data_IF_208619217039
#
_entry.id   IF_208619217039
#
_cell.length_a   1.000
_cell.length_b   1.000
_cell.length_c   1.000
_cell.angle_alpha   90.00
_cell.angle_beta   90.00
_cell.angle_gamma   90.00
#
_symmetry.space_group_name_H-M   'P 1'
#
loop_
_entity.id
_entity.type
_entity.pdbx_description
1 polymer ?
#
# COMPACT_ATOMS: atom_id res chain seq x y z
N UNK A 1 6.45 17.46 -24.57
CA UNK A 1 4.78 16.95 -24.25
C UNK A 1 5.22 16.10 -23.24
N UNK A 2 5.71 15.64 -22.92
CA UNK A 2 5.63 14.42 -22.05
C UNK A 2 4.08 14.27 -20.34
N UNK A 3 4.27 16.19 -20.04
CA UNK A 3 3.80 16.38 -18.80
C UNK A 3 2.47 16.69 -18.70
N UNK A 4 2.05 17.06 -19.85
CA UNK A 4 0.68 18.08 -19.91
C UNK A 4 -0.71 16.88 -18.77
N UNK A 5 -1.16 17.35 -18.09
CA UNK A 5 -2.41 16.95 -17.22
C UNK A 5 -3.51 17.39 -17.79
N UNK A 6 -3.99 18.22 -18.84
CA UNK A 6 -4.70 19.14 -18.72
C UNK A 6 -4.93 18.66 -20.90
N UNK A 7 -6.40 18.88 -21.42
CA UNK A 7 -6.58 19.39 -22.92
C UNK A 7 -7.49 20.15 -22.77
N UNK A 8 -7.59 21.61 -23.69
CA UNK A 8 -8.21 22.62 -23.68
C UNK A 8 -8.66 22.97 -22.24
N UNK A 9 -7.96 23.04 -21.07
CA UNK A 9 -8.25 23.35 -19.85
C UNK A 9 -9.16 22.01 -19.28
N UNK A 10 -9.03 21.40 -19.71
CA UNK A 10 -9.61 20.37 -19.11
C UNK A 10 -9.06 19.18 -18.48
N UNK A 11 -9.04 18.67 -17.28
CA UNK A 11 -7.91 17.89 -16.56
C UNK A 11 -8.18 16.60 -17.38
N UNK A 12 -7.19 15.67 -17.24
CA UNK A 12 -7.49 14.44 -18.17
C UNK A 12 -7.55 13.25 -16.75
N UNK A 13 -8.10 12.14 -17.11
CA UNK A 13 -8.72 11.00 -15.96
C UNK A 13 -7.27 10.39 -15.98
N UNK A 14 -6.36 9.92 -14.81
CA UNK A 14 -5.25 8.85 -14.55
C UNK A 14 -5.62 7.80 -15.15
N UNK A 15 -6.23 7.20 -15.99
CA UNK A 15 -6.16 6.14 -16.81
C UNK A 15 -5.66 6.45 -18.17
N UNK A 16 -6.10 7.97 -18.61
CA UNK A 16 -5.52 8.11 -20.04
C UNK A 16 -4.34 8.77 -19.85
N UNK A 17 -3.66 8.84 -18.58
CA UNK A 17 -2.33 9.61 -18.55
C UNK A 17 -1.34 8.61 -17.89
N UNK A 18 -1.48 7.29 -17.68
CA UNK A 18 -0.96 6.26 -17.96
C UNK A 18 -0.64 5.51 -19.02
N UNK A 19 -1.22 6.08 -19.89
CA UNK A 19 -0.87 5.82 -21.83
C UNK A 19 0.58 6.17 -21.89
N UNK A 20 0.89 7.41 -22.06
CA UNK A 20 2.08 8.03 -21.82
C UNK A 20 2.70 9.81 -21.29
N UNK A 21 1.91 9.96 -19.89
CA UNK A 21 2.59 10.60 -19.33
C UNK A 21 4.01 10.53 -18.85
N UNK A 22 4.51 11.86 -18.31
CA UNK A 22 6.21 11.53 -18.23
C UNK A 22 7.19 10.84 -19.61
N UNK A 23 6.62 10.50 -20.31
CA UNK A 23 7.53 9.98 -21.33
C UNK A 23 7.43 10.74 -22.90
N UNK A 24 8.58 11.38 -23.34
CA UNK A 24 8.59 11.84 -25.09
C UNK A 24 9.10 10.74 -25.91
N UNK A 25 8.49 10.24 -26.93
CA UNK A 25 9.22 9.48 -27.69
C UNK A 25 9.66 9.79 -28.83
N UNK A 26 9.93 11.25 -28.52
CA UNK A 26 11.03 11.97 -29.89
C UNK A 26 12.40 11.85 -29.40
N UNK A 27 12.57 11.63 -27.42
CA UNK A 27 14.00 11.19 -27.11
C UNK A 27 14.24 9.64 -27.30
N UNK A 28 13.76 8.63 -28.31
CA UNK A 28 14.00 7.71 -28.15
C UNK A 28 13.21 6.72 -29.80
N UNK A 29 13.80 7.42 -30.39
CA UNK A 29 13.36 6.77 -32.13
C UNK A 29 11.98 6.85 -32.03
N UNK A 30 11.26 7.86 -31.89
CA UNK A 30 9.51 7.60 -31.36
C UNK A 30 9.05 6.34 -31.14
N UNK A 31 9.66 5.64 -30.34
CA UNK A 31 9.27 4.80 -29.22
C UNK A 31 7.82 4.85 -28.62
N UNK A 32 6.24 3.87 -29.04
CA UNK A 32 5.86 4.80 -28.12
C UNK A 32 5.41 3.88 -26.55
N UNK A 33 6.60 3.39 -26.26
CA UNK A 33 7.06 2.86 -24.79
C UNK A 33 8.29 3.05 -24.86
N UNK A 34 8.39 3.58 -23.36
CA UNK A 34 10.06 3.99 -23.00
C UNK A 34 10.64 2.79 -23.27
N UNK A 35 12.49 3.34 -23.69
CA UNK A 35 13.42 1.90 -23.43
C UNK A 35 13.50 1.13 -22.02
N UNK A 36 14.11 0.08 -21.80
CA UNK A 36 14.67 -0.08 -20.45
C UNK A 36 16.07 0.30 -20.97
N UNK A 37 15.96 1.39 -19.90
CA UNK A 37 17.52 1.73 -19.40
C UNK A 37 18.59 1.13 -18.43
N UNK A 38 18.96 0.00 -19.01
CA UNK A 38 19.97 -0.52 -17.85
C UNK A 38 21.62 0.03 -18.29
N UNK A 39 21.44 1.07 -17.36
CA UNK A 39 22.87 1.64 -17.19
C UNK A 39 22.50 2.05 -15.79
N UNK A 40 23.97 2.25 -14.96
CA UNK A 40 24.32 2.70 -13.55
C UNK A 40 24.72 3.75 -13.93
N UNK A 41 25.27 4.80 -15.01
CA UNK A 41 25.97 5.56 -14.87
C UNK A 41 25.62 6.72 -15.71
N UNK A 42 25.28 7.79 -15.93
CA UNK A 42 24.63 8.98 -17.01
C UNK A 42 25.99 9.69 -17.42
N UNK A 43 26.20 10.04 -18.21
CA UNK A 43 27.33 11.30 -18.65
C UNK A 43 26.86 12.89 -18.88
N UNK A 44 27.27 13.33 -18.54
CA UNK A 44 27.51 14.53 -18.29
C UNK A 44 27.64 15.92 -19.53
N UNK A 45 27.08 16.53 -19.79
CA UNK A 45 27.61 17.43 -21.44
C UNK A 45 28.78 17.89 -20.76
N UNK A 46 28.95 19.05 -19.84
CA UNK A 46 30.29 19.46 -19.06
C UNK A 46 30.34 19.36 -17.53
N UNK A 47 31.17 19.88 -17.25
CA UNK A 47 31.86 19.55 -15.59
C UNK A 47 30.95 20.73 -14.81
N UNK A 48 30.22 21.87 -15.17
CA UNK A 48 29.64 22.77 -14.96
C UNK A 48 28.01 21.84 -14.66
N UNK A 49 27.62 21.32 -15.67
CA UNK A 49 26.41 20.44 -15.57
C UNK A 49 26.25 19.45 -14.73
N UNK A 50 27.30 18.47 -14.68
CA UNK A 50 27.07 18.01 -13.49
C UNK A 50 27.26 18.10 -12.23
N UNK A 51 28.01 19.13 -11.86
CA UNK A 51 28.20 19.95 -10.66
C UNK A 51 26.92 20.40 -10.31
N UNK A 52 26.25 20.73 -10.87
CA UNK A 52 24.87 21.38 -10.95
C UNK A 52 23.52 20.25 -10.59
N UNK A 53 23.84 19.39 -11.16
CA UNK A 53 22.82 18.03 -11.17
C UNK A 53 23.13 17.44 -9.78
N UNK A 54 24.87 16.98 -9.32
CA UNK A 54 24.32 16.82 -7.82
C UNK A 54 24.22 17.87 -7.04
N UNK A 55 24.49 18.85 -7.21
CA UNK A 55 23.77 20.12 -6.17
C UNK A 55 21.94 20.09 -6.14
N UNK A 56 21.79 19.70 -6.83
CA UNK A 56 19.97 19.33 -6.56
C UNK A 56 19.93 17.77 -6.05
N UNK A 57 20.42 16.91 -6.53
CA UNK A 57 20.56 15.87 -5.39
C UNK A 57 20.55 15.98 -4.32
N UNK A 58 22.17 16.66 -3.79
CA UNK A 58 22.22 16.66 -2.11
C UNK A 58 21.34 18.05 -1.71
N UNK A 59 20.57 18.92 -2.33
CA UNK A 59 19.85 19.47 -2.04
C UNK A 59 20.17 21.18 -1.84
N UNK A 60 21.33 21.13 -2.05
CA UNK A 60 22.70 22.49 -2.28
C UNK A 60 21.41 23.63 -2.96
N UNK A 61 20.86 22.86 -3.95
CA UNK A 61 19.92 23.88 -5.19
C UNK A 61 18.29 23.48 -4.84
N UNK A 62 17.38 24.07 -4.71
CA UNK A 62 15.93 24.32 -4.78
C UNK A 62 15.76 23.49 -6.55
N UNK A 63 14.42 22.77 -5.55
CA UNK A 63 13.47 21.70 -7.33
C UNK A 63 14.80 20.34 -7.22
N UNK A 64 15.33 20.01 -6.50
CA UNK A 64 15.85 18.58 -6.94
C UNK A 64 16.86 18.90 -8.10
N UNK A 65 17.04 17.50 -8.90
CA UNK A 65 18.11 17.41 -9.55
C UNK A 65 17.18 17.53 -11.40
N UNK A 66 17.74 18.75 -12.05
CA UNK A 66 17.22 18.29 -13.46
C UNK A 66 18.11 17.71 -14.39
N UNK A 67 18.41 16.64 -14.03
CA UNK A 67 19.67 16.05 -15.17
C UNK A 67 19.41 14.45 -13.98
N UNK A 68 19.76 12.97 -15.40
CA UNK A 68 20.20 11.94 -14.68
C UNK A 68 21.89 12.05 -14.08
N UNK A 69 21.99 11.22 -13.20
CA UNK A 69 23.26 11.28 -12.54
C UNK A 69 24.21 9.84 -12.52
N UNK A 70 22.53 9.10 -11.85
CA UNK A 70 23.40 7.94 -11.19
C UNK A 70 22.11 7.03 -10.93
N UNK A 71 22.27 6.26 -11.75
CA UNK A 71 20.60 5.66 -11.80
C UNK A 71 19.87 4.66 -10.03
N UNK A 72 20.71 4.80 -9.00
CA UNK A 72 20.26 4.86 -7.10
C UNK A 72 19.99 6.09 -6.89
N UNK A 73 20.12 7.35 -7.54
CA UNK A 73 19.61 8.49 -7.19
C UNK A 73 17.86 8.82 -8.22
N UNK A 74 18.23 8.50 -9.45
CA UNK A 74 17.17 8.68 -11.01
C UNK A 74 17.85 8.09 -11.91
N UNK A 75 16.43 7.63 -12.68
CA UNK A 75 16.52 6.90 -14.26
C UNK A 75 15.38 6.96 -14.57
N UNK A 76 15.53 6.93 -16.31
CA UNK A 76 14.27 7.60 -16.92
C UNK A 76 13.03 6.41 -16.41
N UNK A 77 13.20 5.20 -16.56
CA UNK A 77 12.02 4.42 -15.97
C UNK A 77 11.80 4.46 -14.55
N UNK A 78 12.60 4.70 -13.72
CA UNK A 78 12.14 5.38 -12.32
C UNK A 78 11.49 6.64 -12.11
N UNK A 79 11.52 7.72 -12.93
CA UNK A 79 11.58 9.10 -13.33
C UNK A 79 9.82 8.64 -13.61
N UNK A 80 9.75 8.35 -14.50
CA UNK A 80 8.57 7.99 -15.55
C UNK A 80 7.46 7.39 -14.54
N UNK A 81 7.64 5.84 -13.71
CA UNK A 81 7.12 5.46 -13.31
C UNK A 81 6.43 6.21 -12.09
N UNK A 82 7.40 7.07 -11.23
CA UNK A 82 7.23 7.99 -10.07
C UNK A 82 5.95 8.98 -10.50
N UNK A 83 6.06 9.45 -11.38
CA UNK A 83 5.37 10.37 -12.32
C UNK A 83 4.43 9.83 -11.84
N UNK A 84 3.51 8.77 -12.70
CA UNK A 84 2.60 8.29 -12.50
C UNK A 84 1.60 7.90 -11.81
N UNK A 85 3.05 7.04 -10.77
CA UNK A 85 2.33 6.82 -9.75
C UNK A 85 1.62 8.06 -8.73
N UNK A 86 2.42 9.51 -8.26
CA UNK A 86 1.65 10.43 -8.11
C UNK A 86 0.51 10.70 -8.84
N UNK A 87 -0.07 10.59 -9.79
CA UNK A 87 -1.04 11.03 -10.35
C UNK A 87 -2.31 10.48 -9.71
N UNK A 88 -2.14 9.10 -9.65
CA UNK A 88 -3.22 8.24 -9.07
C UNK A 88 -3.28 8.78 -7.89
N UNK A 89 -2.34 9.11 -7.29
CA UNK A 89 -2.72 9.46 -5.66
C UNK A 89 -3.11 11.04 -5.40
N UNK A 90 -2.84 12.20 -6.54
CA UNK A 90 -3.09 13.14 -6.68
C UNK A 90 -2.17 13.91 -5.70
N UNK A 91 -0.65 13.14 -5.55
CA UNK A 91 0.03 13.63 -4.98
C UNK A 91 1.21 14.39 -5.56
N UNK A 92 2.18 15.18 -5.05
CA UNK A 92 2.79 16.33 -5.51
C UNK A 92 4.12 15.17 -6.44
N UNK A 93 4.66 14.37 -5.59
CA UNK A 93 5.67 13.67 -5.88
C UNK A 93 5.49 11.68 -5.15
N UNK A 94 5.94 11.30 -5.54
CA UNK A 94 6.75 10.01 -5.52
C UNK A 94 7.45 9.17 -5.44
N UNK A 95 7.96 8.01 -4.90
CA UNK A 95 9.52 7.47 -4.89
C UNK A 95 9.05 5.83 -4.82
N UNK A 96 9.57 5.51 -5.74
CA UNK A 96 9.57 3.99 -5.65
C UNK A 96 10.87 3.05 -5.22
N UNK A 97 10.38 1.88 -4.83
CA UNK A 97 11.51 1.17 -3.93
C UNK A 97 11.37 -0.36 -4.68
N UNK A 98 12.05 -1.38 -4.11
CA UNK A 98 12.62 -2.51 -4.46
C UNK A 98 11.22 -3.45 -3.61
N UNK A 99 11.03 -2.71 -2.80
CA UNK A 99 9.48 -3.46 -2.20
C UNK A 99 8.67 -2.75 -1.21
N UNK A 100 7.46 -3.36 -1.14
CA UNK A 100 6.67 -2.32 -0.28
C UNK A 100 7.34 -2.31 1.11
N UNK A 101 7.90 -3.16 1.61
CA UNK A 101 8.62 -3.21 3.27
C UNK A 101 10.14 -2.72 2.90
N UNK A 102 10.68 -2.40 1.45
CA UNK A 102 11.62 -1.17 2.08
C UNK A 102 11.18 0.31 1.98
N UNK A 103 10.19 0.32 1.34
CA UNK A 103 9.19 1.18 1.25
C UNK A 103 8.60 2.01 2.81
N UNK A 104 8.43 0.89 3.35
CA UNK A 104 7.80 0.79 4.89
C UNK A 104 9.18 1.45 5.72
N UNK A 105 10.29 0.45 5.55
CA UNK A 105 11.72 0.52 6.68
C UNK A 105 12.44 2.01 6.00
N UNK A 106 12.37 2.67 5.16
CA UNK A 106 12.77 3.51 4.49
C UNK A 106 11.95 4.97 5.23
N UNK A 107 10.55 4.78 4.98
CA UNK A 107 10.21 5.94 5.62
C UNK A 107 9.83 6.34 7.16
N UNK A 108 9.81 5.02 7.72
CA UNK A 108 9.99 4.49 9.42
C UNK A 108 11.27 5.18 9.77
N UNK A 109 12.83 4.55 8.99
CA UNK A 109 14.00 4.65 9.39
C UNK A 109 13.85 6.63 8.82
N UNK A 110 13.52 7.49 8.24
CA UNK A 110 13.32 8.65 8.00
C UNK A 110 13.15 9.39 9.21
N UNK A 111 12.18 9.16 9.45
CA UNK A 111 11.20 9.80 10.69
C UNK A 111 11.82 9.87 12.12
N UNK A 112 11.73 8.70 12.09
CA UNK A 112 12.43 8.34 13.87
C UNK A 112 13.34 7.70 14.09
N UNK A 113 13.90 8.70 15.22
CA UNK A 113 14.90 8.74 15.83
C UNK A 113 14.85 7.83 17.28
N UNK A 114 16.51 7.58 17.77
CA UNK A 114 16.27 7.18 19.18
C UNK A 114 15.28 7.98 20.21
N UNK A 115 14.48 7.62 21.29
CA UNK A 115 13.27 7.93 21.89
C UNK A 115 12.28 8.73 21.01
N UNK A 116 12.07 8.15 20.21
CA UNK A 116 11.03 8.54 19.67
C UNK A 116 10.04 7.54 19.80
N UNK A 117 8.34 7.62 19.59
CA UNK A 117 7.32 6.88 19.72
C UNK A 117 6.39 6.98 18.32
N UNK A 118 6.26 5.65 17.52
CA UNK A 118 5.78 5.71 16.54
C UNK A 118 4.11 5.00 17.28
N UNK A 119 3.13 5.92 16.63
CA UNK A 119 1.73 5.21 17.25
C UNK A 119 0.73 4.43 15.96
N UNK A 120 0.22 3.55 15.71
CA UNK A 120 -0.18 2.57 14.82
C UNK A 120 -1.52 2.03 14.57
N UNK A 121 -2.29 2.11 13.63
CA UNK A 121 -3.44 1.19 13.60
C UNK A 121 -3.14 -0.32 14.02
N UNK A 122 -4.34 -0.93 14.26
CA UNK A 122 -3.98 -2.54 14.29
C UNK A 122 -4.94 -3.24 13.60
N UNK A 123 -4.82 -4.30 13.15
CA UNK A 123 -3.92 -5.28 13.03
C UNK A 123 -3.35 -4.24 12.15
N UNK A 124 -1.90 -4.88 11.73
CA UNK A 124 -1.01 -4.03 10.18
C UNK A 124 -0.52 -5.64 9.85
N UNK A 125 0.08 -4.67 8.52
CA UNK A 125 0.61 -6.81 7.83
C UNK A 125 1.81 -7.22 8.80
N UNK A 126 1.58 -8.40 9.10
CA UNK A 126 2.55 -8.65 9.89
C UNK A 126 4.15 -8.47 10.03
N UNK A 127 4.32 -8.52 8.84
CA UNK A 127 5.98 -7.89 8.66
C UNK A 127 6.01 -6.18 8.70
N UNK A 128 5.26 -5.39 9.03
CA UNK A 128 5.29 -3.82 8.92
C UNK A 128 5.16 -4.01 10.59
N UNK A 129 4.38 -4.70 11.43
CA UNK A 129 4.04 -4.84 12.75
C UNK A 129 5.61 -5.69 13.72
N UNK A 130 6.10 -6.59 12.39
CA UNK A 130 7.19 -7.00 13.22
C UNK A 130 8.32 -6.25 13.05
N UNK A 131 8.64 -5.21 12.40
CA UNK A 131 9.53 -4.37 11.47
C UNK A 131 9.54 -3.20 13.08
N UNK A 132 8.04 -2.75 13.46
CA UNK A 132 7.91 -1.79 14.33
C UNK A 132 8.40 -2.32 15.98
N UNK A 133 8.11 -3.59 15.84
CA UNK A 133 8.06 -4.17 17.65
C UNK A 133 9.51 -4.90 17.54
N UNK A 134 9.97 -5.45 16.74
CA UNK A 134 11.56 -6.52 16.77
C UNK A 134 12.57 -5.39 16.53
N UNK A 135 12.05 -4.48 15.38
CA UNK A 135 13.24 -3.83 14.41
C UNK A 135 13.89 -2.27 15.28
N UNK A 136 12.59 -1.89 15.06
CA UNK A 136 12.75 -0.06 15.51
C UNK A 136 12.95 -0.52 16.88
N UNK A 137 12.61 -1.41 18.12
CA UNK A 137 12.87 -0.93 19.05
C UNK A 137 14.45 -1.34 19.63
N UNK A 138 14.85 -1.83 19.21
CA UNK A 138 16.83 -2.08 18.96
C UNK A 138 17.46 -0.72 18.64
N UNK A 139 16.84 0.12 17.65
CA UNK A 139 17.30 1.46 18.08
C UNK A 139 16.29 2.54 19.28
N UNK A 140 15.96 2.13 19.87
CA UNK A 140 15.20 2.55 20.97
C UNK A 140 14.24 3.82 20.26
N UNK A 141 13.49 3.16 19.75
CA UNK A 141 12.09 3.82 19.03
C UNK A 141 11.08 2.84 19.67
N UNK A 142 9.94 3.23 19.91
CA UNK A 142 8.81 2.70 21.10
C UNK A 142 7.74 2.83 19.93
N UNK A 143 6.64 2.07 20.69
CA UNK A 143 5.26 2.15 19.92
C UNK A 143 4.60 1.99 20.72
N UNK A 144 3.26 2.33 20.32
CA UNK A 144 1.91 2.29 20.59
C UNK A 144 0.78 1.88 19.76
N UNK A 145 -0.34 1.24 19.73
CA UNK A 145 -1.30 1.19 19.15
C UNK A 145 -2.45 1.40 19.05
N UNK A 146 -3.84 1.84 18.35
CA UNK A 146 -5.19 1.66 18.83
C UNK A 146 -5.79 0.52 17.68
N UNK A 147 -7.03 0.47 17.96
CA UNK A 147 -7.68 -0.64 17.12
C UNK A 147 -8.64 -0.17 15.67
N UNK A 148 -8.10 -0.77 14.59
CA UNK A 148 -9.02 -0.17 13.21
C UNK A 148 -10.57 0.11 13.83
N UNK A 149 -10.94 1.42 13.54
CA UNK A 149 -12.52 1.47 13.90
C UNK A 149 -12.80 2.12 15.04
N UNK A 150 -11.10 3.08 15.67
CA UNK A 150 -11.24 3.45 17.06
C UNK A 150 -11.64 5.55 17.24
N UNK A 151 -12.57 5.75 17.95
CA UNK A 151 -13.67 6.70 17.61
C UNK A 151 -12.20 8.04 17.97
N UNK A 152 -12.25 9.29 17.34
CA UNK A 152 -11.55 9.89 17.73
C UNK A 152 -11.00 10.37 18.85
N UNK A 153 -11.17 10.13 20.62
CA UNK A 153 -11.18 10.19 21.13
C UNK A 153 -10.23 9.11 22.36
N UNK A 154 -10.52 7.56 21.58
CA UNK A 154 -10.06 6.77 21.92
C UNK A 154 -8.62 6.97 21.16
N UNK A 155 -8.04 7.09 20.08
CA UNK A 155 -6.98 7.79 19.28
C UNK A 155 -6.15 9.17 19.88
N UNK A 156 -7.34 9.98 20.25
CA UNK A 156 -6.51 11.09 21.27
C UNK A 156 -6.16 10.54 22.12
N UNK A 157 -6.52 9.57 23.16
CA UNK A 157 -5.86 9.27 24.55
C UNK A 157 -4.89 8.19 24.42
N UNK A 158 -4.91 7.12 23.10
CA UNK A 158 -3.45 6.44 22.51
C UNK A 158 -2.19 7.52 22.66
N UNK A 159 -2.71 9.13 21.49
CA UNK A 159 -1.53 9.67 21.00
C UNK A 159 -1.28 11.08 22.47
N UNK A 160 -2.16 10.94 23.11
CA UNK A 160 -1.30 11.28 24.63
C UNK A 160 -0.30 10.84 25.95
N UNK A 161 -0.69 9.48 25.53
CA UNK A 161 0.05 8.61 25.75
C UNK A 161 1.41 8.20 25.62
N UNK A 162 1.60 8.31 24.03
CA UNK A 162 2.52 8.11 23.09
C UNK A 162 3.40 9.68 23.28
N UNK A 163 2.64 10.86 23.61
CA UNK A 163 2.84 11.86 23.84
C UNK A 163 4.60 11.85 25.00
N UNK A 164 3.61 11.22 26.17
CA UNK A 164 4.29 11.36 27.37
C UNK A 164 5.42 10.70 27.35
N UNK A 165 4.95 9.47 26.73
CA UNK A 165 5.84 8.46 26.73
C UNK A 165 7.48 8.44 25.91
N UNK A 166 7.20 9.39 24.77
CA UNK A 166 7.96 10.31 24.31
C UNK A 166 8.80 11.18 24.88
N UNK A 167 8.39 11.74 25.96
CA UNK A 167 9.03 13.27 26.69
C UNK A 167 9.40 12.44 27.69
N UNK A 168 9.34 11.53 27.95
CA UNK A 168 10.11 10.60 29.50
C UNK A 168 11.43 10.22 28.87
N UNK A 169 12.02 9.94 26.69
CA UNK A 169 12.81 9.70 26.49
C UNK A 169 13.41 10.94 25.67
N UNK A 170 13.22 11.74 25.91
CA UNK A 170 13.69 12.82 24.80
C UNK A 170 13.51 12.92 23.58
N UNK A 171 12.53 12.24 23.12
CA UNK A 171 11.94 12.12 21.78
C UNK A 171 10.77 12.64 21.72
N UNK A 172 9.94 12.70 20.21
CA UNK A 172 8.53 12.99 20.13
C UNK A 172 7.47 11.81 19.66
N UNK A 173 6.23 12.17 19.65
CA UNK A 173 5.78 11.42 18.18
C UNK A 173 6.02 11.31 16.76
N UNK A 174 7.13 10.60 16.40
CA UNK A 174 7.74 10.92 14.90
C UNK A 174 6.37 10.65 13.76
N UNK A 175 5.41 9.76 13.97
CA UNK A 175 5.13 9.57 13.22
C UNK A 175 3.79 8.45 13.50
N UNK A 176 2.87 8.77 12.98
CA UNK A 176 0.84 7.95 12.81
C UNK A 176 0.75 7.08 11.59
N UNK A 177 0.83 5.62 11.91
CA UNK A 177 1.40 4.32 10.81
C UNK A 177 -0.06 3.67 10.67
N UNK A 178 -0.66 4.08 9.65
CA UNK A 178 -2.40 3.13 9.36
C UNK A 178 -1.78 1.89 8.18
N UNK A 179 -2.63 0.98 8.52
CA UNK A 179 -3.14 0.63 7.26
C UNK A 179 -4.82 0.24 7.08
N UNK A 180 -4.87 0.38 6.04
CA UNK A 180 -6.65 0.72 5.85
C UNK A 180 -6.99 0.37 4.12
N UNK A 181 -7.49 -0.62 3.78
CA UNK A 181 -8.67 -1.73 5.01
C UNK A 181 -7.21 -2.43 5.86
N UNK A 182 -7.66 -2.95 7.22
CA UNK A 182 -6.22 -3.98 7.52
C UNK A 182 -6.57 -5.18 6.94
N UNK A 183 -5.16 -5.79 6.92
CA UNK A 183 -4.80 -7.06 6.72
C UNK A 183 -4.44 -8.16 7.83
N UNK A 184 -5.61 -9.29 8.22
CA UNK A 184 -6.83 -9.75 7.07
C UNK A 184 -8.04 -9.54 7.33
N UNK A 185 -8.74 -8.65 8.08
CA UNK A 185 -9.98 -8.33 8.41
C UNK A 185 -10.66 -7.25 7.62
N UNK A 186 -10.04 -6.82 6.92
CA UNK A 186 -10.56 -5.78 6.29
C UNK A 186 -11.30 -4.21 6.62
N UNK A 187 -10.93 -4.44 8.51
CA UNK A 187 -11.54 -3.24 9.09
C UNK A 187 -10.99 -1.59 8.94
N UNK A 188 -11.17 -0.67 8.52
CA UNK A 188 -11.51 0.82 8.15
C UNK A 188 -10.66 1.45 9.23
N UNK A 189 -9.99 1.76 8.98
CA UNK A 189 -9.19 3.52 10.13
C UNK A 189 -10.06 4.27 9.42
N UNK A 190 -10.50 5.27 10.32
CA UNK A 190 -10.94 6.77 10.08
C UNK A 190 -9.88 7.72 9.92
N UNK A 191 -9.28 7.90 8.54
CA UNK A 191 -8.56 9.00 9.02
C UNK A 191 -8.79 10.68 9.32
N UNK A 192 -9.76 10.51 8.98
CA UNK A 192 -10.12 12.20 9.31
C UNK A 192 -10.31 12.36 10.85
N UNK A 193 -10.85 11.37 11.62
CA UNK A 193 -10.27 10.94 13.14
C UNK A 193 -9.12 11.17 13.60
N UNK A 194 -8.42 10.57 13.04
CA UNK A 194 -6.91 10.45 13.12
C UNK A 194 -6.63 11.80 12.67
N UNK A 195 -6.76 12.28 12.04
CA UNK A 195 -6.23 14.04 11.66
C UNK A 195 -6.09 14.78 12.16
N UNK A 196 -7.79 14.61 12.91
CA UNK A 196 -8.42 15.51 14.18
C UNK A 196 -7.85 15.42 15.28
N UNK A 197 -7.94 14.03 15.86
CA UNK A 197 -6.90 13.30 16.88
C UNK A 197 -5.55 14.47 17.18
N UNK A 198 -4.81 13.59 15.90
CA UNK A 198 -3.45 14.63 16.04
C UNK A 198 -3.42 15.88 16.06
N UNK A 199 -4.24 16.64 14.97
CA UNK A 199 -4.48 18.47 15.19
C UNK A 199 -4.58 18.82 16.38
N UNK A 200 -5.54 17.73 17.32
CA UNK A 200 -6.09 18.56 18.97
C UNK A 200 -4.83 18.09 20.14
N UNK A 201 -3.67 17.17 19.64
CA UNK A 201 -2.37 16.43 20.69
C UNK A 201 -1.01 16.70 20.31
N UNK A 202 -0.91 16.64 18.84
CA UNK A 202 0.30 16.43 18.60
C UNK A 202 0.54 17.87 17.97
N UNK A 203 1.87 18.14 17.18
CA UNK A 203 2.44 18.92 15.89
C UNK A 203 1.55 18.27 15.02
N UNK A 204 1.25 19.40 13.92
CA UNK A 204 0.90 19.10 11.99
C UNK A 204 2.04 18.61 11.85
N UNK A 205 3.15 18.08 12.11
CA UNK A 205 4.54 18.04 11.54
C UNK A 205 4.88 16.59 12.14
N UNK A 206 4.14 16.19 12.52
CA UNK A 206 4.19 14.65 13.02
C UNK A 206 2.79 13.47 11.58
N UNK A 207 3.52 13.29 10.74
CA UNK A 207 2.99 12.72 9.41
C UNK A 207 2.21 11.31 9.90
N UNK A 208 0.95 11.69 8.81
CA UNK A 208 0.10 10.47 9.10
C UNK A 208 0.28 9.29 7.79
N UNK A 209 0.85 8.53 7.67
CA UNK A 209 1.21 7.32 6.71
C UNK A 209 0.14 6.27 6.75
N UNK A 210 -0.55 6.28 5.64
CA UNK A 210 -1.38 5.06 5.03
C UNK A 210 -1.21 4.01 4.18
N UNK A 211 -1.02 2.53 4.76
CA UNK A 211 -0.65 1.52 3.54
C UNK A 211 -2.37 2.07 3.11
N UNK A 212 -2.62 1.94 2.17
CA UNK A 212 -3.23 1.88 0.79
C UNK A 212 -3.30 0.64 -0.02
N UNK A 213 -2.26 -0.51 0.41
CA UNK A 213 -2.56 -1.71 -0.96
C UNK A 213 -3.32 -2.07 -1.10
N UNK A 214 -4.67 -2.25 -0.60
CA UNK A 214 -5.55 -3.32 -0.40
C UNK A 214 -6.91 -2.53 -1.84
N UNK A 215 -7.19 -1.53 -1.45
CA UNK A 215 -8.20 -0.87 -2.21
C UNK A 215 -7.09 0.11 -3.30
N UNK A 216 -5.68 -0.09 -3.31
CA UNK A 216 -4.88 0.49 -4.32
C UNK A 216 -5.17 1.56 -5.02
N UNK A 217 -4.52 2.26 -6.00
CA UNK A 217 -4.96 3.90 -6.10
C UNK A 217 -6.71 4.11 -6.66
N UNK A 218 -7.35 2.83 -6.98
CA UNK A 218 -8.72 3.32 -7.88
C UNK A 218 -9.73 3.08 -6.51
N UNK A 219 -9.82 2.59 -5.49
CA UNK A 219 -10.79 2.50 -4.69
C UNK A 219 -10.95 3.03 -3.29
N UNK A 220 -9.74 4.18 -3.14
CA UNK A 220 -9.58 4.90 -1.91
C UNK A 220 -8.68 6.14 -2.21
N UNK A 221 -8.94 7.31 -1.96
CA UNK A 221 -7.79 8.43 -2.14
C UNK A 221 -7.16 8.97 -0.72
N UNK A 222 -6.12 8.11 0.45
CA UNK A 222 -6.40 9.16 1.82
C UNK A 222 -5.72 10.37 1.15
N UNK A 223 -4.94 10.76 0.64
CA UNK A 223 -4.33 12.07 0.60
C UNK A 223 -5.36 12.96 0.70
N UNK A 224 -6.89 12.93 0.28
CA UNK A 224 -8.02 13.66 0.01
C UNK A 224 -8.76 13.72 1.42
N UNK A 225 -8.27 12.67 2.33
CA UNK A 225 -8.97 12.08 3.44
C UNK A 225 -8.12 13.13 5.10
N UNK A 226 -6.97 13.53 4.53
CA UNK A 226 -5.84 14.41 5.16
C UNK A 226 -4.80 13.42 5.83
N UNK A 227 -4.21 11.97 5.00
CA UNK A 227 -2.92 11.51 5.17
C UNK A 227 -2.16 12.34 4.70
N UNK A 228 -1.03 12.54 4.91
CA UNK A 228 0.68 13.08 4.44
C UNK A 228 1.10 12.41 3.35
N UNK A 229 1.00 10.78 3.73
CA UNK A 229 1.80 9.93 2.80
C UNK A 229 0.84 8.66 2.84
N UNK A 230 0.98 8.46 1.60
CA UNK A 230 0.54 6.97 0.76
C UNK A 230 1.74 6.17 0.43
N UNK A 231 1.89 4.41 1.36
CA UNK A 231 2.27 3.60 0.99
C UNK A 231 1.67 3.00 -0.30
N UNK A 232 2.07 1.74 -1.01
CA UNK A 232 1.57 0.63 -1.44
C UNK A 232 2.71 -0.08 -1.72
N UNK A 233 2.24 -1.67 -1.43
CA UNK A 233 2.98 -2.76 -1.75
C UNK A 233 2.77 -2.87 -3.88
N UNK A 234 3.43 -2.29 -4.53
CA UNK A 234 3.00 -2.19 -5.90
C UNK A 234 3.36 -3.80 -6.62
N UNK A 235 3.55 -4.81 -5.76
CA UNK A 235 3.86 -5.97 -6.08
C UNK A 235 2.27 -6.87 -5.69
N UNK A 236 1.36 -6.06 -5.37
CA UNK A 236 -0.03 -6.22 -5.48
C UNK A 236 -0.61 -5.43 -6.62
N UNK A 237 -1.88 -4.74 -6.54
CA UNK A 237 -2.28 -4.51 -7.46
C UNK A 237 -2.39 -4.06 -8.47
N UNK A 238 -0.99 -2.83 -8.81
CA UNK A 238 -0.19 -2.11 -9.58
C UNK A 238 0.29 -2.89 -10.64
N UNK A 239 1.16 -4.05 -9.65
CA UNK A 239 2.07 -5.12 -10.33
C UNK A 239 0.92 -5.73 -11.44
N UNK A 240 -0.07 -6.63 -10.59
CA UNK A 240 -1.12 -7.40 -10.61
C UNK A 240 -0.93 -8.65 -11.56
N UNK A 241 0.38 -9.22 -11.79
CA UNK A 241 0.60 -10.26 -12.65
C UNK A 241 1.68 -11.64 -11.87
N UNK A 242 1.75 -11.11 -10.33
CA UNK A 242 2.63 -12.26 -9.29
C UNK A 242 3.91 -12.33 -10.06
N UNK A 243 4.25 -11.19 -10.55
CA UNK A 243 5.83 -11.62 -11.67
C UNK A 243 6.60 -10.17 -11.31
N UNK A 244 6.89 -9.65 -10.25
CA UNK A 244 7.47 -8.68 -10.13
C UNK A 244 7.00 -8.66 -7.96
N UNK A 245 8.21 -8.01 -7.74
CA UNK A 245 8.10 -6.86 -6.31
C UNK A 245 8.60 -5.76 -6.18
N UNK A 246 7.85 -4.53 -5.97
CA UNK A 246 8.02 -3.65 -5.80
C UNK A 246 7.43 -2.64 -4.82
N UNK A 247 7.64 -1.38 -4.48
CA UNK A 247 6.67 -0.08 -3.77
C UNK A 247 6.83 0.80 -4.16
N UNK A 248 5.87 1.80 -3.13
CA UNK A 248 6.04 2.89 -3.33
C UNK A 248 5.51 3.86 -2.63
N UNK A 249 6.03 5.28 -2.07
CA UNK A 249 5.35 6.13 -1.49
C UNK A 249 4.59 7.25 -2.35
N UNK A 250 3.89 7.94 -1.66
CA UNK A 250 3.28 9.55 -2.46
C UNK A 250 2.99 10.21 -1.25
N UNK A 251 3.66 11.27 -1.87
CA UNK A 251 2.75 12.86 -0.90
C UNK A 251 3.21 14.10 -1.38
N UNK A 252 3.11 14.62 -0.47
CA UNK A 252 3.78 16.70 -0.93
C UNK A 252 5.01 16.15 -0.75
N UNK A 253 6.05 16.75 -1.39
CA UNK A 253 7.40 16.73 -1.86
C UNK A 253 7.92 17.48 -0.23
N UNK A 254 7.73 18.02 0.64
CA UNK A 254 8.04 18.34 1.97
C UNK A 254 8.42 16.84 2.42
N UNK A 255 7.36 15.90 2.11
CA UNK A 255 7.38 14.75 3.31
C UNK A 255 8.67 13.55 2.54
N UNK A 256 8.39 13.62 1.00
CA UNK A 256 9.38 12.91 0.02
C UNK A 256 10.44 12.92 -0.13
N UNK A 257 10.72 14.75 0.09
CA UNK A 257 12.58 14.43 0.09
C UNK A 257 13.13 14.28 0.95
N UNK A 258 13.19 14.21 2.19
CA UNK A 258 13.92 13.36 3.35
C UNK A 258 13.86 12.01 2.71
N UNK A 259 12.53 11.52 2.20
CA UNK A 259 12.86 10.16 2.07
C UNK A 259 13.72 10.03 0.73
N UNK A 260 13.55 10.45 -0.34
CA UNK A 260 14.65 10.33 -1.06
C UNK A 260 16.30 10.47 -0.72
N UNK A 261 16.35 11.07 0.33
CA UNK A 261 17.92 11.21 0.33
C UNK A 261 18.48 9.76 1.33
N UNK A 262 17.42 9.39 1.78
CA UNK A 262 17.45 8.41 2.73
C UNK A 262 17.54 6.79 1.87
N UNK A 263 16.92 7.04 1.03
CA UNK A 263 16.77 6.15 -0.09
C UNK A 263 17.94 6.00 -1.08
N UNK A 264 17.80 6.97 -1.58
CA UNK A 264 19.37 7.04 -2.16
C UNK A 264 20.80 6.79 -1.39
N UNK A 265 20.62 7.38 -0.26
CA UNK A 265 21.74 6.14 0.79
C UNK A 265 21.91 5.07 0.65
N UNK A 266 20.85 4.27 0.93
CA UNK A 266 20.75 2.73 1.42
C UNK A 266 20.07 2.28 0.12
N UNK A 267 19.70 2.40 -1.17
CA UNK A 267 19.91 1.72 -2.73
C UNK A 267 19.10 0.80 -2.52
N UNK A 268 17.58 0.86 -2.32
CA UNK A 268 16.36 -0.05 -1.84
C UNK A 268 15.53 0.49 -2.74
N UNK A 269 16.22 0.86 -4.46
CA UNK A 269 15.59 1.43 -5.08
C UNK A 269 14.72 0.39 -6.31
N UNK A 270 13.94 0.60 -7.18
CA UNK A 270 13.19 -0.25 -7.89
C UNK A 270 14.23 -0.50 -9.29
N UNK A 271 14.17 -1.44 -9.93
CA UNK A 271 15.57 -1.94 -11.02
C UNK A 271 14.70 -1.17 -12.16
N UNK A 272 14.98 -0.96 -13.41
CA UNK A 272 14.69 -0.49 -14.75
C UNK A 272 13.97 -1.21 -15.24
N UNK A 273 14.04 -3.01 -15.24
CA UNK A 273 13.24 -4.39 -15.93
C UNK A 273 11.89 -4.08 -15.08
N UNK A 274 11.65 -3.79 -13.62
CA UNK A 274 10.60 -3.56 -12.78
C UNK A 274 9.85 -2.33 -13.10
N UNK A 275 10.38 -1.52 -12.95
CA UNK A 275 10.02 -0.39 -13.06
C UNK A 275 9.26 -0.32 -14.80
N UNK A 276 9.86 -0.45 -16.28
CA UNK A 276 9.27 -0.54 -17.03
C UNK A 276 7.87 -1.97 -16.74
N UNK A 277 7.96 -2.81 -16.51
CA UNK A 277 6.87 -4.11 -16.11
C UNK A 277 5.39 -3.27 -15.64
N UNK A 278 5.77 -2.21 -13.90
CA UNK A 278 5.08 -1.22 -13.88
C UNK A 278 4.52 -0.27 -14.46
N UNK A 279 5.48 -0.08 -15.49
CA UNK A 279 5.13 0.81 -16.37
C UNK A 279 3.63 0.20 -17.35
N UNK A 280 3.86 -0.81 -17.97
CA UNK A 280 3.16 -1.50 -18.72
C UNK A 280 1.81 -2.05 -17.64
N UNK A 281 1.92 -1.94 -16.62
CA UNK A 281 0.52 -2.58 -15.67
C UNK A 281 0.02 -1.89 -15.39
N UNK A 282 0.40 -0.57 -14.58
CA UNK A 282 -0.56 0.58 -14.63
C UNK A 282 -1.28 1.37 -15.64
N UNK A 283 -1.01 0.90 -17.15
CA UNK A 283 -2.04 1.11 -18.31
C UNK A 283 -3.62 0.31 -18.52
N UNK A 284 -3.42 -1.04 -17.63
CA UNK A 284 -4.81 -1.85 -17.14
C UNK A 284 -4.78 -1.41 -15.91
N UNK A 285 -4.56 -1.27 -14.85
CA UNK A 285 -4.51 -1.25 -13.40
C UNK A 285 -5.84 -1.12 -13.02
N UNK A 286 -6.70 -0.16 -13.86
CA UNK A 286 -8.10 -0.05 -13.52
C UNK A 286 -9.00 -0.96 -14.16
N UNK A 287 -8.94 -1.25 -14.93
CA UNK A 287 -9.50 -2.98 -16.09
C UNK A 287 -9.51 -3.76 -14.77
N UNK A 288 -8.55 -4.53 -14.55
CA UNK A 288 -8.21 -5.22 -13.38
C UNK A 288 -8.80 -5.21 -12.19
N UNK A 289 -8.50 -4.21 -11.63
CA UNK A 289 -8.97 -4.10 -10.44
C UNK A 289 -10.88 -3.69 -10.67
N UNK A 290 -11.28 -3.25 -11.34
CA UNK A 290 -12.88 -3.22 -11.77
C UNK A 290 -13.38 -4.58 -11.70
N UNK A 291 -12.53 -5.66 -12.86
CA UNK A 291 -13.10 -6.73 -12.95
C UNK A 291 -13.20 -7.94 -12.13
N UNK A 292 -11.85 -7.27 -10.79
CA UNK A 292 -11.13 -8.53 -10.09
C UNK A 292 -12.30 -8.13 -8.76
N UNK A 293 -13.09 -6.77 -8.83
CA UNK A 293 -13.95 -6.36 -7.96
C UNK A 293 -15.62 -6.80 -7.91
N UNK A 294 -15.83 -6.39 -9.33
CA UNK A 294 -17.21 -7.38 -10.18
C UNK A 294 -16.98 -8.91 -9.36
N UNK A 295 -16.09 -9.39 -10.03
CA UNK A 295 -15.71 -10.67 -9.25
C UNK A 295 -16.18 -10.94 -7.99
N UNK A 296 -15.55 -10.27 -7.36
CA UNK A 296 -15.71 -10.33 -5.87
C UNK A 296 -17.29 -10.21 -5.87
N UNK A 297 -17.64 -9.19 -5.62
CA UNK A 297 -19.19 -8.96 -5.47
C UNK A 297 -19.83 -10.05 -5.50
N UNK A 298 -20.12 -10.54 -6.89
CA UNK A 298 -20.91 -11.88 -7.19
C UNK A 298 -20.26 -13.06 -6.21
N UNK A 299 -19.37 -13.71 -5.88
CA UNK A 299 -18.75 -14.06 -5.56
C UNK A 299 -19.09 -14.20 -3.78
N UNK A 300 -18.69 -13.31 -3.16
CA UNK A 300 -19.61 -12.23 -1.72
C UNK A 300 -20.94 -12.80 -1.90
N UNK A 301 -21.58 -12.58 -2.61
CA UNK A 301 -23.32 -12.51 -2.80
C UNK A 301 -23.56 -14.17 -2.96
N UNK A 302 -22.89 -15.06 -3.34
CA UNK A 302 -23.12 -16.17 -3.12
C UNK A 302 -22.66 -16.97 -2.03
N UNK A 303 -21.58 -16.34 -1.16
CA UNK A 303 -21.35 -17.21 -0.35
C UNK A 303 -22.20 -16.44 0.96
N UNK A 304 -22.46 -15.97 0.96
CA UNK A 304 -23.28 -14.98 1.47
C UNK A 304 -24.85 -15.97 2.04
N UNK A 305 -24.77 -16.00 3.53
CA UNK A 305 -25.93 -17.47 4.12
C UNK A 305 -25.53 -18.90 3.28
N UNK A 306 -24.53 -19.35 2.78
CA UNK A 306 -23.84 -21.30 2.73
C UNK A 306 -23.76 -21.02 4.01
N UNK A 307 -24.22 -22.12 4.15
CA UNK A 307 -24.67 -23.45 5.35
C UNK A 307 -23.21 -23.49 6.09
N UNK A 308 -21.86 -23.57 5.27
CA UNK A 308 -21.08 -23.68 5.82
C UNK A 308 -19.89 -22.68 6.17
N UNK A 309 -20.71 -21.17 6.08
CA UNK A 309 -19.92 -20.10 6.04
C UNK A 309 -20.35 -19.75 7.40
N UNK A 310 -19.14 -18.97 8.33
CA UNK A 310 -19.68 -18.15 9.49
C UNK A 310 -19.56 -16.95 9.29
N UNK A 311 -19.00 -16.18 8.70
CA UNK A 311 -19.27 -15.02 8.13
C UNK A 311 -18.22 -14.51 6.86
N UNK A 312 -18.64 -13.11 6.23
CA UNK A 312 -17.62 -12.25 5.59
C UNK A 312 -16.95 -11.35 6.30
N UNK A 313 -15.86 -11.22 5.68
CA UNK A 313 -15.30 -9.48 6.38
C UNK A 313 -14.75 -8.72 4.42
N UNK A 314 -16.16 -8.80 4.19
CA UNK A 314 -16.10 -7.95 2.85
C UNK A 314 -16.71 -6.30 2.61
N UNK A 315 -15.46 -5.69 2.36
CA UNK A 315 -16.39 -4.62 2.60
C UNK A 315 -17.54 -3.67 2.01
N UNK A 316 -18.42 -4.55 0.77
CA UNK A 316 -19.04 -4.32 0.08
C UNK A 316 -20.46 -5.23 1.42
N UNK A 317 -20.06 -4.99 1.83
CA UNK A 317 -21.38 -6.08 2.69
C UNK A 317 -21.58 -5.94 4.34
N UNK A 318 -20.36 -4.46 4.88
CA UNK A 318 -20.09 -4.10 6.10
C UNK A 318 -21.91 -4.38 7.28
N UNK A 319 -21.71 -4.82 8.30
CA UNK A 319 -22.58 -4.75 8.91
C UNK A 319 -22.96 -3.71 10.23
N UNK A 320 -21.45 -3.56 10.35
CA UNK A 320 -21.26 -2.56 11.60
C UNK A 320 -21.73 -0.80 10.91
N UNK A 321 -22.33 -0.21 11.64
CA UNK A 321 -22.89 0.82 11.20
C UNK A 321 -21.93 2.25 10.88
N UNK A 322 -20.75 1.84 12.22
CA UNK A 322 -19.34 3.06 12.09
C UNK A 322 -18.45 2.78 10.98
N UNK A 323 -18.32 1.57 10.90
CA UNK A 323 -17.14 0.79 9.59
C UNK A 323 -18.27 0.93 8.33
N UNK A 324 -19.67 0.71 8.30
CA UNK A 324 -20.05 1.36 6.94
C UNK A 324 -20.17 3.21 6.70
N UNK A 325 -20.26 4.29 7.71
CA UNK A 325 -19.49 5.42 7.36
C UNK A 325 -18.43 5.54 6.99
N UNK A 326 -17.56 5.23 7.90
CA UNK A 326 -15.77 5.15 7.07
C UNK A 326 -15.51 4.68 5.59
N UNK A 327 -16.70 3.56 5.53
CA UNK A 327 -16.54 3.31 4.19
C UNK A 327 -17.35 3.90 3.10
N UNK A 328 -18.31 4.97 3.27
CA UNK A 328 -18.69 5.48 2.46
C UNK A 328 -18.36 6.81 2.59
N UNK A 329 -17.35 7.12 3.08
CA UNK A 329 -16.66 8.70 3.40
C UNK A 329 -15.22 8.17 2.62
N UNK A 330 -14.82 7.35 3.11
CA UNK A 330 -12.89 6.96 2.71
C UNK A 330 -13.41 5.91 1.12
N UNK A 331 -14.25 4.92 1.04
CA UNK A 331 -14.16 4.02 -0.35
C UNK A 331 -14.74 4.83 -1.02
N UNK A 332 -14.24 4.50 -2.37
CA UNK A 332 -15.09 4.28 -3.69
C UNK A 332 -15.77 3.14 -4.20
N UNK A 333 -14.90 2.22 -3.81
CA UNK A 333 -15.64 0.72 -3.77
C UNK A 333 -14.96 -0.60 -3.04
N UNK A 334 -15.63 -1.35 -3.08
CA UNK A 334 -15.25 -2.27 -1.76
C UNK A 334 -14.05 -3.34 -2.09
N UNK A 335 -12.98 -3.36 -3.28
CA UNK A 335 -11.76 -3.67 -3.50
C UNK A 335 -12.62 -5.53 -4.19
N UNK A 336 -11.33 -6.01 -4.14
CA UNK A 336 -11.43 -8.01 -4.48
C UNK A 336 -11.43 -8.66 -3.49
N UNK A 337 -10.58 -8.18 -2.53
CA UNK A 337 -9.56 -8.85 -1.57
C UNK A 337 -10.94 -9.30 0.09
N UNK A 338 -11.40 -10.35 0.31
CA UNK A 338 -12.18 -10.72 1.61
C UNK A 338 -11.33 -11.72 2.40
N UNK A 339 -12.26 -11.47 3.71
CA UNK A 339 -12.15 -12.47 4.33
C UNK A 339 -13.29 -13.50 4.46
N UNK A 340 -13.34 -14.93 4.69
CA UNK A 340 -13.69 -16.00 4.36
C UNK A 340 -14.17 -16.57 5.93
N UNK A 341 -14.98 -16.62 6.82
CA UNK A 341 -15.11 -17.18 8.02
C UNK A 341 -15.88 -18.57 7.58
N UNK A 342 -15.48 -19.41 8.03
CA UNK A 342 -15.86 -21.15 8.00
C UNK A 342 -16.03 -21.61 9.15
N UNK A 343 -17.36 -22.56 9.12
CA UNK A 343 -17.76 -23.23 10.61
C UNK A 343 -16.74 -24.18 11.07
N UNK A 344 -16.62 -23.79 11.52
CA UNK A 344 -15.08 -25.20 12.41
C UNK A 344 -14.05 -24.31 12.63
N UNK A 345 -12.88 -24.67 12.20
CA UNK A 345 -11.86 -24.20 12.61
C UNK A 345 -10.46 -24.21 12.39
N UNK A 346 -9.41 -24.60 11.81
CA UNK A 346 -8.20 -24.79 11.24
C UNK A 346 -8.20 -25.82 10.54
N UNK A 347 -9.10 -27.25 10.75
CA UNK A 347 -8.74 -28.25 9.82
C UNK A 347 -9.58 -28.33 8.70
N UNK A 348 -11.01 -27.41 9.39
CA UNK A 348 -12.53 -27.04 7.53
C UNK A 348 -11.59 -25.95 6.79
N UNK A 349 -10.63 -25.10 7.33
CA UNK A 349 -10.06 -24.06 6.38
C UNK A 349 -9.21 -24.83 5.60
N UNK A 350 -8.31 -25.96 6.50
CA UNK A 350 -7.27 -26.70 5.73
C UNK A 350 -8.25 -27.44 4.14
N UNK A 351 -9.31 -28.36 4.63
CA UNK A 351 -9.63 -28.95 3.50
C UNK A 351 -10.02 -28.42 2.37
N UNK A 352 -10.71 -27.11 3.30
CA UNK A 352 -11.20 -26.50 1.85
C UNK A 352 -10.37 -25.64 1.18
N UNK A 353 -9.15 -25.46 1.46
CA UNK A 353 -8.02 -25.07 0.59
C UNK A 353 -7.61 -25.85 0.14
N UNK A 354 -7.43 -27.20 0.55
CA UNK A 354 -6.57 -28.52 -0.12
C UNK A 354 -7.22 -28.37 -1.45
N UNK A 355 -8.69 -28.45 -0.86
CA UNK A 355 -9.55 -28.55 -2.00
C UNK A 355 -10.10 -27.54 -3.38
N UNK A 356 -9.17 -26.89 -3.44
CA UNK A 356 -9.40 -25.69 -4.14
C UNK A 356 -8.54 -26.27 -5.59
N UNK A 357 -9.15 -25.69 -6.81
CA UNK A 357 -8.81 -26.10 -8.44
C UNK A 357 -8.64 -24.74 -9.28
N UNK A 358 -8.89 -24.08 -9.15
CA UNK A 358 -8.62 -22.66 -9.87
C UNK A 358 -8.23 -21.93 -8.58
N UNK A 359 -8.73 -21.36 -8.30
CA UNK A 359 -7.52 -20.83 -6.97
C UNK A 359 -7.15 -21.13 -6.62
N UNK A 360 -5.99 -20.54 -6.42
CA UNK A 360 -4.26 -20.95 -5.58
C UNK A 360 -4.26 -20.39 -3.72
N UNK A 361 -3.83 -21.76 -3.89
CA UNK A 361 -3.36 -21.83 -2.02
C UNK A 361 -2.06 -21.12 -1.86
N UNK A 362 -1.91 -19.95 -1.94
CA UNK A 362 -0.68 -19.46 -1.70
C UNK A 362 -0.90 -17.60 -1.37
N UNK A 363 0.23 -17.24 -0.62
CA UNK A 363 0.02 -15.95 -0.10
C UNK A 363 0.43 -14.87 -1.12
N UNK A 364 0.23 -13.47 -1.30
CA UNK A 364 -0.09 -12.57 -1.99
C UNK A 364 -1.64 -11.74 -2.10
N UNK A 365 -1.69 -11.18 -3.18
CA UNK A 365 -2.98 -10.45 -3.18
C UNK A 365 -3.02 -9.73 -4.58
N UNK A 366 -4.15 -8.88 -5.35
CA UNK A 366 -4.36 -8.38 -6.36
C UNK A 366 -3.88 -8.96 -7.47
N UNK A 367 -3.57 -9.75 -7.49
CA UNK A 367 -3.05 -10.46 -8.90
C UNK A 367 -4.22 -10.40 -9.67
N UNK A 368 -4.12 -10.95 -11.21
CA UNK A 368 -4.86 -11.65 -12.05
C UNK A 368 -5.41 -12.90 -11.97
N UNK A 369 -4.99 -13.83 -11.21
CA UNK A 369 -5.57 -15.28 -10.56
C UNK A 369 -5.81 -14.92 -9.14
N UNK A 370 -6.82 -15.86 -8.82
CA UNK A 370 -7.84 -15.62 -7.52
C UNK A 370 -6.43 -16.67 -6.38
N UNK A 371 -6.29 -15.71 -5.19
CA UNK A 371 -5.50 -16.58 -4.35
C UNK A 371 -5.95 -16.78 -3.09
N UNK A 372 -6.30 -17.81 -2.44
CA UNK A 372 -6.37 -18.22 -1.02
C UNK A 372 -5.39 -18.88 0.41
N UNK A 373 -5.36 -18.11 1.27
CA UNK A 373 -4.40 -17.96 1.92
C UNK A 373 -5.27 -18.41 3.70
N UNK A 374 -4.41 -18.79 5.12
CA UNK A 374 -4.53 -18.99 6.02
C UNK A 374 -3.70 -18.11 6.57
N UNK A 375 -3.86 -16.89 7.02
CA UNK A 375 -3.08 -16.20 7.89
C UNK A 375 -2.54 -16.32 9.08
N UNK A 376 -3.33 -17.29 9.86
CA UNK A 376 -2.98 -18.03 11.55
C UNK A 376 -2.10 -18.75 11.02
N UNK A 377 -1.70 -19.64 10.37
CA UNK A 377 -1.33 -20.59 10.46
C UNK A 377 0.20 -20.46 9.20
N UNK A 378 0.08 -19.13 8.42
CA UNK A 378 1.14 -18.35 7.15
C UNK A 378 1.32 -17.32 7.09
N UNK A 379 0.38 -15.78 7.34
CA UNK A 379 1.46 -14.75 7.13
C UNK A 379 1.39 -14.17 8.82
N UNK A 380 0.55 -14.49 9.39
CA UNK A 380 0.60 -13.94 10.90
C UNK A 380 0.95 -14.97 12.13
N UNK A 381 1.59 -16.25 11.60
CA UNK A 381 1.92 -17.60 12.46
C UNK A 381 3.10 -17.05 13.09
N UNK A 382 3.60 -15.51 13.33
CA UNK A 382 4.80 -15.23 14.04
C UNK A 382 4.18 -14.44 14.38
N UNK A 383 2.71 -14.01 15.30
CA UNK A 383 2.12 -13.22 16.40
C UNK A 383 1.71 -13.90 17.00
N UNK A 384 1.95 -13.63 18.20
CA UNK A 384 1.20 -14.56 19.26
C UNK A 384 -0.05 -14.72 19.52
N UNK A 385 -0.59 -16.05 19.69
CA UNK A 385 -2.10 -16.38 19.84
C UNK A 385 -2.78 -15.20 20.19
N UNK A 386 -2.89 -14.96 21.44
CA UNK A 386 -3.23 -13.53 22.31
C UNK A 386 -3.57 -12.65 21.68
N UNK A 387 -2.80 -11.87 21.00
CA UNK A 387 -2.90 -10.60 19.94
C UNK A 387 -3.25 -11.03 18.74
N UNK A 388 -3.09 -12.01 18.28
CA UNK A 388 -4.09 -12.91 16.66
C UNK A 388 -5.65 -12.70 17.27
N UNK A 389 -5.65 -13.16 18.59
CA UNK A 389 -7.33 -13.31 19.19
C UNK A 389 -7.73 -11.50 19.17
N UNK A 390 -7.05 -10.41 20.06
CA UNK A 390 -7.48 -8.95 19.73
C UNK A 390 -7.57 -8.70 18.64
N UNK A 391 -6.72 -9.11 17.58
CA UNK A 391 -7.11 -8.33 15.96
C UNK A 391 -7.53 -9.16 15.39
N UNK A 392 -8.57 -9.85 15.68
CA UNK A 392 -9.71 -10.66 15.27
C UNK A 392 -8.98 -11.41 13.85
N UNK A 393 -8.00 -12.25 14.36
CA UNK A 393 -6.90 -13.36 13.24
C UNK A 393 -7.60 -14.62 13.78
N UNK A 394 -9.17 -15.32 13.72
CA UNK A 394 -9.19 -16.44 13.97
C UNK A 394 -8.54 -17.82 13.02
N UNK A 395 -8.55 -18.95 13.90
CA UNK A 395 -8.06 -19.92 13.10
C UNK A 395 -9.59 -20.76 11.95
N UNK A 396 -10.66 -20.25 12.34
CA UNK A 396 -11.30 -20.27 11.19
C UNK A 396 -11.42 -19.52 10.02
N UNK A 397 -10.50 -18.16 9.80
CA UNK A 397 -10.26 -17.67 8.79
C UNK A 397 -9.59 -17.95 7.40
N UNK A 398 -10.50 -17.66 6.42
CA UNK A 398 -9.16 -18.09 5.03
C UNK A 398 -9.35 -16.42 4.52
N UNK A 399 -8.18 -15.70 4.38
CA UNK A 399 -8.29 -14.64 3.28
C UNK A 399 -8.57 -15.03 1.96
N UNK A 400 -8.87 -14.25 0.74
CA UNK A 400 -9.35 -14.91 -0.38
C UNK A 400 -9.08 -13.49 -1.15
N UNK A 401 -8.22 -12.99 -2.33
CA UNK A 401 -8.16 -12.09 -3.37
C UNK A 401 -8.60 -12.66 -4.57
N UNK A 402 -9.76 -12.09 -5.10
CA UNK A 402 -10.22 -12.57 -6.36
C UNK A 402 -9.44 -12.01 -7.36
N UNK A 403 -9.05 -12.43 -8.44
CA UNK A 403 -8.72 -12.13 -10.01
C UNK A 403 -9.77 -12.46 -10.75
N UNK A 404 -8.64 -11.94 -12.24
CA UNK A 404 -10.10 -11.43 -13.24
C UNK A 404 -10.41 -12.86 -14.03
N UNK A 405 -10.50 -13.85 -13.58
CA UNK A 405 -11.30 -15.27 -13.56
C UNK A 405 -13.05 -15.11 -14.01
N UNK A 406 -13.11 -15.93 -14.90
CA UNK A 406 -15.15 -15.80 -14.95
C UNK A 406 -15.02 -15.89 -13.25
N UNK A 407 -16.67 -15.54 -13.10
CA UNK A 407 -16.71 -15.32 -11.46
C UNK A 407 -17.81 -17.16 -11.46
N UNK A 408 -18.35 -17.08 -12.12
CA UNK A 408 -19.22 -18.52 -12.52
C UNK A 408 -18.36 -19.64 -12.17
N UNK A 409 -16.91 -19.71 -13.04
CA UNK A 409 -16.15 -20.90 -12.88
C UNK A 409 -15.27 -20.60 -11.23
N UNK A 410 -15.07 -19.34 -10.79
CA UNK A 410 -14.49 -19.57 -8.94
C UNK A 410 -15.69 -20.08 -8.32
N UNK A 411 -17.03 -19.04 -8.35
CA UNK A 411 -18.29 -20.11 -7.39
C UNK A 411 -17.89 -21.89 -7.52
N UNK A 412 -18.13 -22.48 -8.59
CA UNK A 412 -18.21 -23.75 -9.15
C UNK A 412 -17.12 -24.59 -7.92
N UNK A 413 -15.58 -23.61 -8.29
CA UNK A 413 -14.92 -23.81 -7.48
C UNK A 413 -14.57 -24.07 -5.52
N UNK A 414 -15.26 -23.18 -5.75
CA UNK A 414 -15.81 -22.58 -4.10
C UNK A 414 -16.83 -24.08 -3.46
N UNK A 415 -17.94 -24.06 -4.27
CA UNK A 415 -18.56 -24.88 -4.48
C UNK A 415 -18.06 -26.11 -3.83
N UNK A 416 -17.54 -26.75 -5.20
CA UNK A 416 -17.16 -28.47 -4.70
C UNK A 416 -16.13 -28.29 -3.42
N UNK A 417 -15.14 -27.38 -2.97
CA UNK A 417 -14.00 -27.41 -2.46
C UNK A 417 -15.06 -27.03 -0.80
N UNK A 418 -16.17 -26.63 -0.62
CA UNK A 418 -16.95 -26.58 0.50
C UNK A 418 -17.31 -27.78 0.87
N UNK A 419 -17.51 -28.43 -0.73
CA UNK A 419 -18.12 -29.86 -0.14
C UNK A 419 -17.26 -30.81 1.01
N UNK A 420 -15.88 -29.96 1.18
CA UNK A 420 -14.90 -30.69 1.37
C UNK A 420 -14.66 -30.89 3.19
N UNK A 421 -15.62 -29.55 3.70
CA UNK A 421 -15.41 -28.87 4.79
C UNK A 421 -16.26 -29.39 6.08
#
# INVERSE_FOLDING_TARGET
MGKSTTINGRPLKPATLMMGHGFDPTLSEGSLKPPIFLTSTFAFPSAAEGKRHFEGITGRRPGGADGLVYSRFNAPNQEILEDRLAIWDGAESALSFSSGMTAICVLMLTYCSQGDVIVHSGPLYAASEGFVAKWLSKFGIRYLDFPAGATREEIAAVLEQAKAMAAEAGGKVAMIYLESPANPTNALVDVEAVKAARDDVLDPDCPITIDNTFLGPLWARPLDQGADIVVYSLTKYVGGHSDLVAGSIAGATRWMTPVRMLRNTMGGICDPNTAWMLLRSLETVELRMQRAGENAAKVCAWLQGHPKVAGLGYLGMISDPRQQDIYRRHCKGPGSTFSLLLKGGEAECFRFLDALRIAKLAVSLGGTETLASHPASMTHLSVPDARKAELGISDNLVRISIGIEDADDLIADFEQALEAV
#
